data_IF_125180388475
#
_entry.id   IF_125180388475
#
_cell.length_a   1.000
_cell.length_b   1.000
_cell.length_c   1.000
_cell.angle_alpha   90.00
_cell.angle_beta   90.00
_cell.angle_gamma   90.00
#
_symmetry.space_group_name_H-M   'P 1'
#
loop_
_entity.id
_entity.type
_entity.pdbx_description
1 polymer ?
#
# COMPACT_ATOMS: atom_id res chain seq x y z
N UNK A 1 -3.24 -2.71 8.59
CA UNK A 1 -3.41 -4.09 8.55
C UNK A 1 -2.67 -4.44 9.34
N UNK A 2 -2.44 -5.78 10.02
CA UNK A 2 -1.27 -6.29 10.45
C UNK A 2 -0.30 -6.84 10.16
N UNK A 3 0.75 -7.15 10.70
CA UNK A 3 2.04 -7.67 9.53
C UNK A 3 1.52 -9.15 9.75
N UNK A 4 1.20 -9.96 11.09
CA UNK A 4 0.57 -11.21 10.84
C UNK A 4 -0.61 -11.46 9.57
N UNK A 5 -1.32 -10.68 9.45
CA UNK A 5 -2.20 -11.08 8.83
C UNK A 5 -2.09 -10.75 7.12
N UNK A 6 -1.19 -10.19 6.77
CA UNK A 6 0.01 -9.49 5.69
C UNK A 6 0.21 -11.30 5.29
N UNK A 7 1.39 -11.59 5.93
CA UNK A 7 2.08 -12.70 5.90
C UNK A 7 0.88 -13.92 5.69
N UNK A 8 -0.23 -14.06 5.68
CA UNK A 8 -0.66 -14.67 5.42
C UNK A 8 -1.40 -15.28 4.17
N UNK A 9 -1.74 -14.00 3.89
CA UNK A 9 -1.64 -13.94 2.38
C UNK A 9 -0.82 -14.42 1.31
N UNK A 10 -1.71 -14.77 0.30
CA UNK A 10 -0.71 -15.68 -0.96
C UNK A 10 -0.52 -14.26 -1.79
N UNK A 11 0.68 -14.37 -2.32
CA UNK A 11 1.53 -13.54 -3.26
C UNK A 11 0.68 -13.05 -4.20
N UNK A 12 -0.31 -13.83 -4.67
CA UNK A 12 -1.03 -12.81 -5.66
C UNK A 12 -1.88 -11.69 -5.14
N UNK A 13 -2.13 -12.33 -3.89
CA UNK A 13 -2.88 -11.40 -3.52
C UNK A 13 -1.99 -10.18 -2.40
N UNK A 14 -1.48 -10.11 -2.34
CA UNK A 14 -0.42 -8.85 -2.18
C UNK A 14 0.07 -8.23 -3.18
N UNK A 15 0.20 -9.32 -4.52
CA UNK A 15 0.39 -8.44 -5.46
C UNK A 15 -1.07 -7.29 -5.73
N UNK A 16 -1.83 -7.95 -5.93
CA UNK A 16 -3.34 -6.86 -6.14
C UNK A 16 -3.50 -5.55 -5.12
N UNK A 17 -3.24 -6.22 -4.02
CA UNK A 17 -3.09 -5.20 -2.84
C UNK A 17 -2.49 -3.79 -3.40
N UNK A 18 -1.32 -4.59 -3.36
CA UNK A 18 0.19 -3.55 -3.74
C UNK A 18 -0.57 -2.30 -5.19
N UNK A 19 -1.20 -3.04 -5.99
CA UNK A 19 -1.69 -2.43 -7.61
C UNK A 19 -3.18 -1.33 -6.78
N UNK A 20 -3.98 -2.04 -5.62
CA UNK A 20 -4.62 -0.98 -5.66
C UNK A 20 -4.40 0.02 -4.69
N UNK A 21 -3.21 -0.29 -3.35
CA UNK A 21 -2.85 1.14 -2.95
C UNK A 21 -1.72 1.91 -3.78
N UNK A 22 -1.41 1.53 -4.74
CA UNK A 22 -0.19 2.49 -5.79
C UNK A 22 -1.63 3.45 -6.73
N UNK A 23 -3.19 2.47 -6.96
CA UNK A 23 -3.75 3.71 -7.43
C UNK A 23 -4.82 4.39 -6.56
N UNK A 24 -4.91 4.16 -5.26
CA UNK A 24 -4.98 5.13 -3.91
C UNK A 24 -4.42 5.83 -4.03
N UNK A 25 -3.00 5.84 -3.96
CA UNK A 25 -2.07 6.88 -3.78
C UNK A 25 -2.10 7.68 -5.15
N UNK A 26 -1.82 6.85 -5.98
CA UNK A 26 -1.97 8.40 -7.38
C UNK A 26 -3.43 9.27 -6.93
N UNK A 27 -4.56 8.57 -6.90
CA UNK A 27 -5.69 9.26 -6.90
C UNK A 27 -5.57 10.46 -5.33
N UNK A 28 -5.05 10.08 -4.16
CA UNK A 28 -4.91 11.03 -3.62
C UNK A 28 -3.88 12.14 -3.16
N UNK A 29 -3.03 11.27 -4.31
CA UNK A 29 -1.90 12.62 -4.46
C UNK A 29 -2.05 13.73 -5.65
N UNK A 30 -3.67 12.79 -6.36
CA UNK A 30 -3.74 13.73 -7.41
C UNK A 30 -4.68 15.12 -6.32
N UNK A 31 -5.56 14.06 -5.83
CA UNK A 31 -6.38 15.33 -4.63
C UNK A 31 -5.84 16.41 -3.61
N UNK A 32 -5.08 15.73 -3.46
CA UNK A 32 -4.10 16.61 -2.43
C UNK A 32 -3.52 17.91 -3.20
N UNK A 33 -3.30 17.54 -4.76
CA UNK A 33 -2.08 18.45 -5.82
C UNK A 33 -3.79 19.47 -6.35
N UNK A 34 -4.76 19.58 -5.97
CA UNK A 34 -6.27 20.31 -6.80
C UNK A 34 -6.55 21.01 -5.29
N UNK A 35 -5.85 20.71 -3.82
CA UNK A 35 -6.47 21.27 -3.14
C UNK A 35 -7.62 20.43 -2.12
N UNK A 36 -8.31 19.17 -2.89
CA UNK A 36 -9.67 18.82 -2.28
C UNK A 36 -9.21 18.06 -1.32
N UNK A 37 -7.84 17.62 -0.87
CA UNK A 37 -7.31 16.68 -0.06
C UNK A 37 -7.10 17.96 1.19
N UNK A 38 -7.15 18.14 2.42
CA UNK A 38 -6.57 18.59 3.19
C UNK A 38 -5.55 17.89 4.54
N UNK A 39 -5.65 16.63 3.99
CA UNK A 39 -4.92 15.71 5.09
C UNK A 39 -4.34 14.55 4.60
N UNK A 40 -2.48 15.32 4.61
CA UNK A 40 -2.10 14.47 4.12
C UNK A 40 -1.60 12.33 4.90
N UNK A 41 -2.50 12.57 6.13
CA UNK A 41 -2.42 11.49 7.35
C UNK A 41 -2.52 10.10 6.33
N UNK A 42 -3.44 9.60 5.28
CA UNK A 42 -4.16 8.88 4.43
C UNK A 42 -3.04 8.63 3.22
N UNK A 43 -2.13 9.72 2.98
CA UNK A 43 -1.28 9.44 1.92
C UNK A 43 0.04 8.54 2.61
N UNK A 44 0.22 9.18 3.93
CA UNK A 44 1.49 8.65 4.81
C UNK A 44 1.02 7.56 5.00
N UNK A 45 -0.06 6.92 5.45
CA UNK A 45 -0.75 5.38 6.19
C UNK A 45 -0.52 4.98 4.48
N UNK A 46 -1.20 5.11 3.47
CA UNK A 46 -1.04 4.31 2.33
C UNK A 46 -0.09 4.22 1.90
N UNK A 47 1.15 5.01 2.03
CA UNK A 47 2.53 4.45 1.60
C UNK A 47 3.13 3.19 2.75
N UNK A 48 2.78 3.28 3.90
CA UNK A 48 3.53 2.84 4.83
C UNK A 48 2.85 1.29 4.74
N UNK A 49 1.47 1.33 4.32
CA UNK A 49 1.19 -0.31 4.17
C UNK A 49 1.46 -0.83 2.84
N UNK A 50 1.54 0.16 1.56
CA UNK A 50 2.48 -1.02 0.53
C UNK A 50 3.69 -1.22 0.84
N UNK A 51 4.78 -0.19 1.58
CA UNK A 51 5.88 -0.29 1.88
C UNK A 51 6.06 -1.87 2.29
N UNK A 52 5.23 -2.07 3.60
CA UNK A 52 4.78 -3.48 4.35
C UNK A 52 4.90 -4.72 3.65
N UNK A 53 3.76 -4.06 3.08
CA UNK A 53 3.64 -5.57 1.45
C UNK A 53 4.83 -5.73 0.30
N UNK A 54 5.14 -4.90 -0.39
CA UNK A 54 6.33 -5.05 -0.92
C UNK A 54 7.57 -5.34 0.48
N UNK A 55 7.98 -5.40 1.25
CA UNK A 55 9.06 -6.12 1.76
C UNK A 55 8.54 -7.52 2.65
N UNK A 56 7.13 -7.66 2.65
CA UNK A 56 6.93 -9.07 2.62
C UNK A 56 6.91 -9.79 1.35
N UNK A 57 6.28 -9.24 0.34
CA UNK A 57 6.78 -9.93 -0.79
C UNK A 57 8.24 -10.13 -1.56
N UNK A 58 8.84 -9.36 -1.09
CA UNK A 58 10.49 -9.07 -1.17
C UNK A 58 10.62 -10.13 -0.85
N UNK A 59 10.35 -10.65 0.80
CA UNK A 59 10.95 -11.62 1.55
C UNK A 59 10.30 -13.21 1.14
N UNK A 60 9.08 -12.96 0.50
CA UNK A 60 8.54 -14.52 -0.49
C UNK A 60 9.25 -14.94 -1.36
N UNK A 61 9.75 -13.93 -2.21
CA UNK A 61 10.27 -14.32 -3.20
C UNK A 61 11.64 -14.46 -2.98
N UNK A 62 12.82 -14.24 -2.04
CA UNK A 62 13.87 -14.71 -2.11
C UNK A 62 14.14 -15.92 -0.74
N UNK A 63 12.83 -16.13 -0.34
CA UNK A 63 13.00 -17.52 0.76
C UNK A 63 12.97 -18.72 -0.50
#
# INVERSE_FOLDING_TARGET
MKIVELRKKDRKELEKTVLELTKKLSDLRFKFSSGKLKNVKEINNSKKERARILTILKEIKNA
#
